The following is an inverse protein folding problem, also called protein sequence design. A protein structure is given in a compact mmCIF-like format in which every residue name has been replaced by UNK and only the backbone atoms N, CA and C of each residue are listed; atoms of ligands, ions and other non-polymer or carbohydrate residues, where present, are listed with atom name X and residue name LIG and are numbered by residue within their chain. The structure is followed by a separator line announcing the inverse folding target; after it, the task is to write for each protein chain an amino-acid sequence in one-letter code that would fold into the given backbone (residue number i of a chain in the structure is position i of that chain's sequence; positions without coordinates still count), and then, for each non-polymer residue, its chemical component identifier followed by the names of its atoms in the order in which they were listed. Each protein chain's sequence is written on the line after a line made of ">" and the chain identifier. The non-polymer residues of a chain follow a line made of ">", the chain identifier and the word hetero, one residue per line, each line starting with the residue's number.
data_IF_680354460968
#
_entry.id   IF_680354460968
#
_cell.length_a   1.000
_cell.length_b   1.000
_cell.length_c   1.000
_cell.angle_alpha   90.00
_cell.angle_beta   90.00
_cell.angle_gamma   90.00
#
_symmetry.space_group_name_H-M   'P 1'
#
loop_
_entity.id
_entity.type
_entity.pdbx_description
1 polymer ?
#
# COMPACT_ATOMS: atom_id res chain seq x y z
N UNK A 1 -12.96 2.19 -0.97
CA UNK A 1 -12.17 3.07 0.68
C UNK A 1 -10.67 3.63 -0.72
N UNK A 2 -10.14 2.49 -1.07
CA UNK A 2 -8.89 2.99 -1.84
C UNK A 2 -8.63 4.47 -2.08
N UNK A 3 -9.71 4.92 -3.23
CA UNK A 3 -10.07 5.90 -3.48
C UNK A 3 -9.91 7.45 -2.56
N UNK A 4 -10.50 7.03 -1.78
CA UNK A 4 -11.07 8.51 -0.56
C UNK A 4 -9.41 8.18 0.40
N UNK A 5 -8.94 7.02 0.64
CA UNK A 5 -7.32 7.33 2.03
C UNK A 5 -6.71 7.36 1.15
N UNK A 6 -6.19 7.48 -0.60
CA UNK A 6 -5.18 8.12 -1.30
C UNK A 6 -5.42 9.41 -1.70
N UNK A 7 -6.96 9.97 -1.74
CA UNK A 7 -7.11 11.78 -2.11
C UNK A 7 -6.90 12.60 -0.63
N UNK A 8 -7.21 11.59 0.44
CA UNK A 8 -6.69 12.26 1.84
C UNK A 8 -5.31 12.50 2.08
N UNK A 9 -4.88 11.32 1.58
CA UNK A 9 -2.83 11.28 1.43
C UNK A 9 -2.15 12.35 0.74
N UNK A 10 -3.10 12.49 -0.73
CA UNK A 10 -2.14 13.18 -1.17
C UNK A 10 -2.67 14.93 -0.68
N UNK A 11 -3.66 15.00 -0.23
CA UNK A 11 -4.40 16.16 0.19
C UNK A 11 -3.45 16.66 1.44
N UNK A 12 -3.45 15.98 2.50
CA UNK A 12 -2.67 16.43 3.50
C UNK A 12 -1.12 16.05 3.63
N UNK A 13 -0.90 15.21 2.98
CA UNK A 13 0.10 14.65 2.69
C UNK A 13 0.92 13.63 4.29
N UNK A 14 0.00 13.31 5.02
CA UNK A 14 -0.14 12.41 6.17
C UNK A 14 -0.35 11.01 6.24
N UNK A 15 1.35 10.57 6.31
CA UNK A 15 1.15 8.98 6.31
C UNK A 15 0.98 8.26 7.05
N UNK A 16 1.16 8.93 8.64
CA UNK A 16 0.40 8.24 9.59
C UNK A 16 -1.15 7.93 9.77
N UNK A 17 -1.86 9.15 9.44
CA UNK A 17 -3.64 9.10 8.74
C UNK A 17 -3.61 7.72 8.03
N UNK A 18 -2.94 8.03 6.90
CA UNK A 18 -2.99 6.57 6.06
C UNK A 18 -2.98 5.50 6.24
N UNK A 19 -1.74 5.02 7.33
CA UNK A 19 -1.35 4.24 7.88
C UNK A 19 -2.71 3.07 8.91
N UNK A 20 -2.89 4.36 9.22
CA UNK A 20 -4.17 4.17 10.38
C UNK A 20 -5.20 3.90 9.88
N UNK A 21 -5.78 4.05 8.65
CA UNK A 21 -7.00 4.01 7.62
C UNK A 21 -6.56 2.70 6.89
N UNK A 22 -5.38 2.40 6.64
CA UNK A 22 -4.99 0.51 6.10
C UNK A 22 -5.46 -0.04 6.99
N UNK A 23 -4.99 -0.01 8.48
CA UNK A 23 -5.12 -0.71 9.69
C UNK A 23 -6.58 -1.01 9.78
N UNK A 24 -7.41 0.03 9.65
CA UNK A 24 -8.64 -0.17 10.02
C UNK A 24 -9.66 -0.88 8.81
N UNK A 25 -9.00 -1.09 7.29
CA UNK A 25 -9.59 -1.84 6.32
C UNK A 25 -9.53 -2.90 6.68
N UNK A 26 -8.56 -3.77 7.26
CA UNK A 26 -8.61 -5.03 7.70
C UNK A 26 -7.25 -5.61 6.25
N UNK A 27 -6.72 -6.35 6.78
CA UNK A 27 -5.76 -7.15 6.45
C UNK A 27 -6.19 -7.76 4.98
N UNK A 28 -7.02 -7.69 4.54
CA UNK A 28 -7.57 -8.27 3.31
C UNK A 28 -7.30 -7.85 2.07
N UNK A 29 -6.62 -6.58 2.34
CA UNK A 29 -6.50 -5.47 1.17
C UNK A 29 -5.38 -4.93 1.36
N UNK A 30 -4.29 -5.20 2.22
CA UNK A 30 -2.58 -5.09 2.64
C UNK A 30 -1.94 -6.18 1.90
N UNK A 31 -2.43 -7.21 1.68
CA UNK A 31 -1.55 -8.84 0.94
C UNK A 31 -1.47 -8.02 -0.51
N UNK A 32 -2.47 -6.89 -1.39
CA UNK A 32 -2.22 -6.82 -2.19
C UNK A 32 -1.38 -6.00 -2.57
N UNK A 33 -1.26 -5.01 -1.93
CA UNK A 33 0.03 -3.79 -1.64
C UNK A 33 1.44 -4.30 -1.92
N UNK A 34 2.13 -5.37 -0.82
CA UNK A 34 2.91 -5.69 -0.60
C UNK A 34 4.07 -7.02 -1.46
N UNK A 35 3.27 -7.10 -2.83
CA UNK A 35 3.63 -7.89 -3.88
C UNK A 35 4.72 -6.92 -4.45
N UNK A 36 5.84 -6.39 -3.83
CA UNK A 36 6.75 -5.77 -4.33
C UNK A 36 7.40 -6.97 -5.12
N UNK A 37 8.23 -6.39 -5.95
CA UNK A 37 8.65 -6.97 -7.00
C UNK A 37 9.58 -8.32 -6.49
N UNK A 38 9.40 -9.27 -6.40
CA UNK A 38 10.03 -10.46 -6.05
C UNK A 38 10.14 -11.02 -7.63
N UNK A 39 11.10 -10.31 -8.43
CA UNK A 39 10.89 -10.83 -10.06
C UNK A 39 12.38 -11.55 -10.04
N UNK A 40 12.69 -12.60 -9.95
CA UNK A 40 14.12 -13.18 -10.73
C UNK A 40 15.07 -12.52 -10.88
N UNK A 41 16.45 -13.05 -10.01
CA UNK A 41 17.79 -13.11 -10.16
C UNK A 41 17.66 -14.12 -11.41
N UNK A 42 17.60 -13.42 -12.69
CA UNK A 42 17.79 -14.58 -14.03
C UNK A 42 19.25 -14.34 -13.99
N UNK A 43 19.46 -16.41 -13.99
CA UNK A 43 21.24 -16.79 -13.71
C UNK A 43 21.79 -15.81 -14.97
N UNK A 44 23.25 -15.78 -14.30
CA UNK A 44 24.03 -15.16 -15.16
C UNK A 44 24.15 -16.28 -16.49
N UNK A 45 24.37 -15.67 -17.97
CA UNK A 45 24.89 -16.15 -18.89
C UNK A 45 26.53 -15.78 -19.01
#
# INVERSE_FOLDING_TARGET
>A
MKDFTWKVFCETGNIDTYLLFKELEGEGDFSFTFKAEESEDLPLQ
#
